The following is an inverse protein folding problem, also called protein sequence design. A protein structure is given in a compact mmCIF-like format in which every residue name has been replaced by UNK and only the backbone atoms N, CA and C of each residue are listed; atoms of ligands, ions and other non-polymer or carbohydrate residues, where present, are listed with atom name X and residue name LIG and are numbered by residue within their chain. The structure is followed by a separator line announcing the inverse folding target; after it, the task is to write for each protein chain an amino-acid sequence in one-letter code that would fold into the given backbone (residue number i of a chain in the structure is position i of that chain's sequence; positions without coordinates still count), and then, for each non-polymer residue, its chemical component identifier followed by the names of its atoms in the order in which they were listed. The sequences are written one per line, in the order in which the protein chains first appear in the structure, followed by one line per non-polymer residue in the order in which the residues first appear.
data_IF_936995135685
#
_entry.id   IF_936995135685
#
_cell.length_a   1.000
_cell.length_b   1.000
_cell.length_c   1.000
_cell.angle_alpha   90.00
_cell.angle_beta   90.00
_cell.angle_gamma   90.00
#
_symmetry.space_group_name_H-M   'P 1'
#
loop_
_entity.id
_entity.type
_entity.pdbx_description
1 polymer ?
#
# COMPACT_ATOMS: atom_id res chain seq x y z
N UNK A 1 7.60 21.88 -16.43
CA UNK A 1 7.71 22.17 -14.67
C UNK A 1 8.15 21.01 -14.75
N UNK A 2 9.71 20.33 -14.54
CA UNK A 2 10.00 19.09 -14.35
C UNK A 2 10.73 19.32 -12.57
N UNK A 3 9.70 18.36 -12.20
CA UNK A 3 9.96 18.20 -10.54
C UNK A 3 10.51 17.06 -10.40
N UNK A 4 11.94 16.89 -10.29
CA UNK A 4 12.32 15.86 -9.24
C UNK A 4 12.77 16.15 -7.61
N UNK A 5 11.96 15.55 -7.24
CA UNK A 5 12.01 14.94 -5.44
C UNK A 5 12.98 14.24 -5.18
N UNK A 6 13.80 14.65 -4.52
CA UNK A 6 14.79 13.09 -4.07
C UNK A 6 14.45 12.98 -2.64
N UNK A 7 13.70 11.82 -2.44
CA UNK A 7 13.62 11.23 -1.21
C UNK A 7 14.85 10.94 -0.61
N UNK A 8 15.64 11.50 0.40
CA UNK A 8 16.46 11.06 0.94
C UNK A 8 16.11 9.97 2.64
N UNK A 9 15.54 8.93 1.97
CA UNK A 9 15.25 7.65 3.51
C UNK A 9 16.55 7.58 3.68
N UNK A 10 16.41 8.49 5.02
CA UNK A 10 17.62 7.50 6.12
C UNK A 10 16.82 5.74 6.52
N UNK A 11 17.46 5.02 6.36
CA UNK A 11 17.75 3.37 6.64
C UNK A 11 17.30 3.67 8.22
N UNK A 12 16.40 4.33 9.02
CA UNK A 12 15.96 3.03 9.79
C UNK A 12 15.66 1.94 9.67
N UNK A 13 16.44 1.41 10.91
CA UNK A 13 16.39 -0.53 10.82
C UNK A 13 14.64 -0.49 11.26
N UNK A 14 13.79 -0.80 10.50
CA UNK A 14 12.54 -1.11 10.86
C UNK A 14 12.46 -2.28 11.55
N UNK A 15 11.57 -1.84 13.07
CA UNK A 15 11.20 -2.99 13.93
C UNK A 15 10.65 -3.71 12.90
N UNK A 16 11.31 -5.32 12.66
CA UNK A 16 10.93 -6.31 12.45
C UNK A 16 9.47 -6.73 13.04
N UNK A 17 8.42 -6.09 12.30
CA UNK A 17 7.05 -6.82 12.64
C UNK A 17 7.02 -7.92 11.93
N UNK A 18 7.27 -9.06 12.07
CA UNK A 18 6.81 -10.12 11.92
C UNK A 18 5.73 -10.64 11.43
N UNK A 19 4.77 -9.64 11.61
CA UNK A 19 3.26 -10.05 11.55
C UNK A 19 2.75 -9.45 9.91
N UNK A 20 3.25 -8.71 9.35
CA UNK A 20 3.00 -7.52 8.59
C UNK A 20 3.38 -8.02 7.05
N UNK A 21 2.82 -9.46 6.37
CA UNK A 21 3.24 -9.58 4.93
C UNK A 21 2.14 -9.44 3.97
N UNK A 22 1.44 -8.63 3.50
CA UNK A 22 0.29 -8.99 2.61
C UNK A 22 0.64 -8.80 1.23
N UNK A 23 0.47 -9.75 0.46
CA UNK A 23 0.80 -9.59 -1.15
C UNK A 23 0.71 -8.80 -2.16
N UNK A 24 -0.36 -8.13 -1.04
CA UNK A 24 -1.30 -6.53 -2.22
C UNK A 24 -1.28 -5.65 -1.50
N UNK A 25 -0.30 -4.69 -1.29
CA UNK A 25 0.24 -3.27 -0.67
C UNK A 25 -1.10 -2.38 -1.20
N UNK A 26 -1.43 -1.51 -0.27
CA UNK A 26 -2.02 -0.28 -1.07
C UNK A 26 -0.73 0.63 -1.24
N UNK A 27 -0.91 1.32 -2.48
CA UNK A 27 0.08 2.48 -2.99
C UNK A 27 -0.46 3.33 -1.54
N UNK A 28 0.23 3.88 -1.06
CA UNK A 28 -0.08 5.28 -0.22
C UNK A 28 -0.44 6.67 -1.01
N UNK A 29 -1.87 6.81 -0.44
CA UNK A 29 -2.31 8.38 -1.26
C UNK A 29 -1.16 9.13 -1.47
N UNK A 30 -0.45 9.47 -0.52
CA UNK A 30 0.59 10.11 -0.81
C UNK A 30 1.55 10.36 -1.74
N UNK A 31 1.69 8.95 -2.38
CA UNK A 31 2.28 9.08 -3.47
C UNK A 31 2.07 9.40 -4.72
N UNK A 32 0.91 9.00 -5.13
CA UNK A 32 -0.19 9.46 -6.30
C UNK A 32 -0.21 10.89 -6.27
N UNK A 33 0.15 11.82 -4.82
CA UNK A 33 -0.67 13.13 -5.41
C UNK A 33 0.49 14.64 -4.76
N UNK A 34 2.11 13.54 -4.84
CA UNK A 34 2.98 14.63 -4.56
C UNK A 34 3.45 15.33 -5.47
N UNK A 35 3.00 14.77 -6.64
CA UNK A 35 3.16 15.56 -7.92
C UNK A 35 2.57 16.47 -8.20
N UNK A 36 1.23 16.18 -7.66
CA UNK A 36 -0.13 17.26 -7.86
C UNK A 36 0.06 18.24 -6.84
N UNK A 37 0.76 17.99 -5.59
CA UNK A 37 1.10 18.82 -4.47
C UNK A 37 2.52 19.62 -4.57
N UNK A 38 3.29 19.26 -5.65
CA UNK A 38 4.23 20.06 -6.05
C UNK A 38 3.75 21.31 -6.53
N UNK A 39 2.87 21.38 -7.33
CA UNK A 39 2.35 22.88 -7.51
C UNK A 39 2.02 23.61 -6.79
N UNK A 40 1.09 23.22 -5.57
CA UNK A 40 0.11 23.46 -4.45
C UNK A 40 1.18 24.47 -3.54
N UNK A 41 2.61 23.80 -3.25
CA UNK A 41 3.52 24.24 -2.33
C UNK A 41 3.65 26.09 -2.96
N UNK A 42 4.22 26.02 -4.01
CA UNK A 42 4.09 27.62 -4.92
C UNK A 42 2.90 28.31 -4.73
N UNK A 43 1.89 28.14 -5.07
CA UNK A 43 0.63 28.74 -4.85
C UNK A 43 -0.09 28.69 -3.66
N UNK A 44 0.23 28.34 -2.80
CA UNK A 44 -0.17 28.59 -1.14
C UNK A 44 0.48 29.60 -0.52
N UNK A 45 2.03 29.39 -0.57
CA UNK A 45 2.78 29.96 0.67
C UNK A 45 3.10 31.48 -0.43
N UNK A 46 3.00 31.21 -2.00
CA UNK A 46 3.33 32.62 -2.50
C UNK A 46 4.66 33.19 -2.30
N UNK A 47 5.43 34.26 -2.48
CA UNK A 47 6.88 34.40 -2.29
C UNK A 47 7.01 35.12 -0.62
N UNK A 48 5.54 34.95 0.16
CA UNK A 48 6.02 35.36 1.73
C UNK A 48 5.30 34.05 2.50
N UNK A 49 5.80 33.42 3.13
CA UNK A 49 5.50 32.45 4.17
C UNK A 49 4.20 32.86 4.91
N UNK A 50 3.52 33.93 4.80
CA UNK A 50 2.59 34.48 5.68
C UNK A 50 1.13 33.83 5.34
N UNK A 51 0.69 33.08 4.47
CA UNK A 51 -0.90 32.55 4.45
C UNK A 51 -0.74 31.36 5.05
N UNK A 52 -1.92 30.73 5.00
CA UNK A 52 -2.79 29.37 5.67
C UNK A 52 -2.71 29.20 4.50
N UNK A 53 -2.99 27.51 4.15
CA UNK A 53 -3.27 27.08 3.10
C UNK A 53 -3.97 25.70 3.27
N UNK A 54 -5.12 25.11 3.16
CA UNK A 54 -6.19 24.00 2.83
C UNK A 54 -6.72 23.61 1.55
N UNK A 55 -5.54 22.13 1.17
CA UNK A 55 -6.05 21.11 0.32
C UNK A 55 -7.36 20.32 0.73
N UNK A 56 -8.29 20.05 -0.19
CA UNK A 56 -8.99 18.49 -0.35
C UNK A 56 -8.35 18.07 -1.43
N UNK A 57 -8.18 17.09 -1.35
CA UNK A 57 -8.13 16.14 -2.79
C UNK A 57 -9.29 14.58 -2.49
N UNK A 58 -10.17 14.61 -3.35
CA UNK A 58 -10.44 13.01 -3.94
C UNK A 58 -10.08 12.53 -4.45
N UNK A 59 -9.79 11.18 -4.54
CA UNK A 59 -9.22 9.84 -5.29
C UNK A 59 -9.81 9.04 -5.47
N UNK A 60 -9.67 8.20 -6.35
CA UNK A 60 -9.57 6.63 -6.83
C UNK A 60 -9.24 6.12 -7.82
N UNK A 61 -8.48 4.86 -7.43
CA UNK A 61 -7.75 4.17 -8.50
C UNK A 61 -8.42 2.35 -7.62
N UNK A 62 -7.81 1.94 -9.27
CA UNK A 62 -8.12 0.63 -9.11
C UNK A 62 -7.40 0.06 -10.29
N UNK A 63 -7.10 -1.71 -10.08
CA UNK A 63 -6.23 -2.52 -10.91
C UNK A 63 -6.98 -2.41 -12.21
N UNK A 64 -5.97 -2.24 -13.04
CA UNK A 64 -6.20 -2.38 -14.61
C UNK A 64 -5.28 -3.70 -15.43
N UNK A 65 -6.03 -4.69 -16.07
CA UNK A 65 -5.52 -5.83 -16.46
C UNK A 65 -4.99 -6.96 -15.82
N UNK A 66 -6.52 -6.72 -14.89
CA UNK A 66 -5.86 -7.75 -13.75
C UNK A 66 -5.57 -9.37 -14.16
N UNK A 67 -5.64 -9.89 -15.05
CA UNK A 67 -5.61 -10.77 -15.62
C UNK A 67 -4.29 -11.24 -15.66
N UNK A 68 -3.30 -10.44 -16.14
CA UNK A 68 -1.59 -10.43 -15.82
C UNK A 68 -1.38 -10.41 -14.19
N UNK A 69 -1.72 -9.74 -13.34
CA UNK A 69 -1.17 -9.76 -12.13
C UNK A 69 -1.07 -11.00 -11.49
N UNK A 70 -2.03 -11.53 -11.23
CA UNK A 70 -1.49 -13.37 -11.29
C UNK A 70 -0.19 -13.89 -11.46
N UNK A 71 0.23 -13.69 -12.43
CA UNK A 71 1.79 -14.05 -12.77
C UNK A 71 2.66 -13.59 -11.64
N UNK A 72 2.58 -12.35 -11.23
CA UNK A 72 3.40 -11.78 -10.12
C UNK A 72 3.40 -12.70 -8.65
N UNK A 73 2.00 -13.67 -8.44
CA UNK A 73 2.11 -14.32 -7.60
C UNK A 73 2.08 -15.87 -7.61
N UNK A 74 2.17 -16.10 -8.68
CA UNK A 74 2.24 -17.91 -9.27
C UNK A 74 3.57 -18.01 -9.50
N UNK A 75 3.98 -19.25 -9.33
CA UNK A 75 5.44 -19.64 -9.79
C UNK A 75 5.29 -19.62 -10.79
N UNK A 76 6.79 -19.41 -11.57
CA UNK A 76 7.14 -19.33 -13.13
C UNK A 76 6.39 -18.18 -13.66
N UNK A 77 5.62 -17.53 -13.45
CA UNK A 77 4.65 -16.18 -13.94
C UNK A 77 3.62 -16.89 -14.49
N UNK A 78 3.22 -18.55 -13.99
CA UNK A 78 1.43 -19.24 -14.71
C UNK A 78 0.14 -18.12 -13.75
N UNK A 79 -0.65 -18.81 -14.44
CA UNK A 79 -2.04 -17.93 -14.48
C UNK A 79 -2.86 -18.80 -13.79
N UNK A 80 -2.49 -20.64 -13.56
CA UNK A 80 -3.09 -21.33 -12.88
C UNK A 80 -1.99 -22.02 -12.30
N UNK A 81 -2.14 -22.70 -11.17
CA UNK A 81 -1.66 -23.61 -10.19
C UNK A 81 -2.42 -24.87 -10.18
N UNK A 82 -1.76 -25.94 -10.47
CA UNK A 82 -2.02 -27.49 -10.41
C UNK A 82 -1.96 -27.99 -9.00
N UNK A 83 -2.93 -28.44 -8.58
CA UNK A 83 -2.78 -28.90 -6.74
C UNK A 83 -3.14 -30.72 -6.94
N UNK A 84 -1.81 -31.68 -7.03
CA UNK A 84 -2.06 -33.15 -6.78
C UNK A 84 -1.52 -33.80 -5.77
N UNK A 85 -1.77 -34.78 -5.61
CA UNK A 85 -1.53 -35.49 -4.21
C UNK A 85 -0.69 -36.52 -4.90
N UNK A 86 -0.15 -37.02 -4.23
CA UNK A 86 1.45 -38.55 -5.20
C UNK A 86 0.69 -39.72 -5.36
N UNK A 87 -0.78 -39.90 -5.15
CA UNK A 87 -1.69 -41.18 -5.55
C UNK A 87 -2.04 -40.78 -7.05
N UNK A 88 -2.66 -39.26 -7.19
CA UNK A 88 -3.60 -38.87 -8.13
C UNK A 88 -2.11 -38.78 -9.59
N UNK A 89 -0.71 -39.05 -9.20
CA UNK A 89 0.08 -38.84 -9.99
C UNK A 89 0.80 -39.94 -10.50
N UNK A 90 0.13 -40.72 -11.67
CA UNK A 90 0.67 -41.78 -12.23
C UNK A 90 2.46 -41.82 -12.45
N UNK A 91 3.13 -42.07 -11.56
CA UNK A 91 4.55 -42.57 -12.00
C UNK A 91 5.57 -41.51 -12.39
N UNK A 92 5.08 -40.25 -13.30
CA UNK A 92 5.60 -38.96 -13.80
C UNK A 92 5.38 -37.96 -12.84
N UNK A 93 6.12 -37.72 -11.78
CA UNK A 93 5.70 -36.71 -10.72
C UNK A 93 5.96 -35.34 -11.11
N UNK A 94 6.21 -34.77 -12.52
CA UNK A 94 6.66 -33.77 -12.75
C UNK A 94 5.63 -32.45 -13.12
N UNK A 95 4.11 -32.93 -12.97
CA UNK A 95 3.14 -32.39 -13.64
C UNK A 95 2.19 -31.42 -12.27
N UNK A 96 2.48 -31.35 -10.88
CA UNK A 96 2.54 -30.49 -10.13
C UNK A 96 3.03 -29.43 -9.66
N UNK A 97 2.47 -28.31 -9.34
CA UNK A 97 2.89 -26.95 -8.63
C UNK A 97 3.02 -27.08 -7.13
N UNK A 98 1.87 -27.41 -6.89
CA UNK A 98 1.53 -27.70 -4.99
C UNK A 98 0.92 -29.43 -4.84
N UNK A 99 1.73 -30.05 -3.99
CA UNK A 99 1.62 -30.84 -3.35
C UNK A 99 0.25 -30.63 -2.60
N UNK A 100 -0.79 -31.72 -2.80
CA UNK A 100 -2.24 -31.54 -2.02
C UNK A 100 -2.13 -32.00 -0.67
N UNK A 101 -1.01 -33.10 -0.29
CA UNK A 101 -0.75 -33.39 1.02
C UNK A 101 -0.28 -32.23 1.94
N UNK A 102 0.33 -30.99 1.39
CA UNK A 102 0.70 -29.95 2.19
C UNK A 102 -0.56 -29.44 2.53
N UNK A 103 -1.55 -29.26 1.94
CA UNK A 103 -2.54 -28.16 1.80
C UNK A 103 -3.49 -29.47 2.99
N UNK A 104 -3.40 -30.28 3.25
CA UNK A 104 -4.18 -31.44 3.87
C UNK A 104 -5.18 -32.00 3.12
N UNK A 105 -5.32 -31.64 1.92
CA UNK A 105 -5.96 -32.25 0.73
C UNK A 105 -5.29 -33.90 0.73
N UNK A 106 -6.35 -34.80 -0.14
CA UNK A 106 -6.19 -36.46 -0.19
C UNK A 106 -4.81 -36.93 -0.91
N UNK A 107 -4.60 -37.93 -1.10
CA UNK A 107 -3.54 -38.51 -1.51
C UNK A 107 -3.62 -38.45 -3.07
N UNK A 108 -5.11 -38.89 -3.28
CA UNK A 108 -5.37 -38.75 -4.75
C UNK A 108 -6.59 -37.90 -5.33
N UNK A 109 -6.13 -36.58 -4.78
CA UNK A 109 -6.81 -35.50 -5.01
C UNK A 109 -6.06 -34.63 -6.66
N UNK A 110 -6.42 -34.15 -7.54
CA UNK A 110 -6.43 -33.54 -8.72
C UNK A 110 -7.27 -32.60 -8.91
N UNK A 111 -6.60 -31.39 -8.98
CA UNK A 111 -7.26 -30.22 -8.89
C UNK A 111 -6.54 -28.88 -9.44
N UNK A 112 -7.09 -27.50 -9.94
CA UNK A 112 -6.36 -26.28 -10.54
C UNK A 112 -6.95 -25.44 -9.61
N UNK A 113 -6.20 -24.30 -9.93
CA UNK A 113 -7.06 -22.86 -8.71
C UNK A 113 -5.95 -21.99 -9.96
N UNK A 114 -7.08 -20.72 -9.80
CA UNK A 114 -6.74 -19.33 -10.90
C UNK A 114 -7.28 -18.06 -10.00
N UNK A 115 -6.66 -17.45 -9.91
CA UNK A 115 -7.13 -15.88 -9.19
C UNK A 115 -6.81 -14.95 -10.53
N UNK A 116 -7.88 -13.61 -10.25
CA UNK A 116 -7.90 -12.63 -10.87
C UNK A 116 -7.55 -11.23 -9.96
N UNK A 117 -6.40 -11.24 -9.06
CA UNK A 117 -6.47 -10.01 -8.16
C UNK A 117 -6.75 -8.98 -8.72
N UNK A 118 -7.42 -8.07 -8.02
CA UNK A 118 -8.25 -6.82 -8.27
C UNK A 118 -7.96 -6.04 -6.68
N UNK A 119 -7.63 -4.44 -6.99
CA UNK A 119 -7.69 -3.54 -5.70
C UNK A 119 -8.15 -2.40 -6.37
N UNK A 120 -9.12 -2.36 -5.50
CA UNK A 120 -9.66 -0.51 -5.33
C UNK A 120 -9.47 -0.08 -4.44
N UNK A 121 -9.38 1.29 -4.01
CA UNK A 121 -8.79 2.44 -3.38
C UNK A 121 -10.12 3.35 -3.87
N UNK A 122 -10.01 3.83 -2.98
CA UNK A 122 -10.65 5.26 -3.45
C UNK A 122 -10.69 5.93 -1.69
N UNK A 123 -10.53 7.47 -1.31
CA UNK A 123 -10.58 8.31 -0.27
C UNK A 123 -10.60 9.65 -0.75
N UNK A 124 -9.70 10.60 0.41
CA UNK A 124 -9.49 11.92 0.23
C UNK A 124 -8.55 12.54 1.21
N UNK A 125 -8.01 12.95 0.53
CA UNK A 125 -6.74 13.82 1.50
C UNK A 125 -6.86 15.32 2.11
N UNK A 126 -6.69 15.35 2.85
CA UNK A 126 -6.42 16.84 3.52
C UNK A 126 -5.16 17.43 4.33
N UNK A 127 -4.45 17.90 3.42
CA UNK A 127 -3.45 18.86 3.23
C UNK A 127 -3.70 20.17 3.99
N UNK A 128 -3.29 20.54 5.17
CA UNK A 128 -3.21 22.01 5.66
C UNK A 128 -1.85 22.50 5.93
N UNK A 129 -1.30 23.88 5.89
CA UNK A 129 0.04 24.40 5.60
C UNK A 129 -0.09 25.49 6.37
N UNK A 130 0.91 25.84 7.31
CA UNK A 130 0.36 26.95 7.93
C UNK A 130 2.03 28.10 8.11
N UNK A 131 2.19 29.32 7.53
CA UNK A 131 3.42 30.09 7.76
C UNK A 131 3.35 30.26 8.82
N UNK A 132 4.67 30.16 9.75
CA UNK A 132 4.76 30.61 11.24
C UNK A 132 5.40 32.22 11.04
N UNK A 133 5.66 33.10 9.88
CA UNK A 133 6.04 34.08 9.93
C UNK A 133 4.48 35.26 10.77
N UNK A 134 3.28 35.29 10.77
CA UNK A 134 2.51 35.84 11.07
C UNK A 134 2.17 35.63 12.51
N UNK A 135 2.76 34.08 12.81
CA UNK A 135 2.29 33.34 14.21
C UNK A 135 3.14 33.69 15.74
N UNK A 136 4.42 33.67 15.01
CA UNK A 136 5.85 33.56 15.51
C UNK A 136 6.48 35.35 15.39
N UNK A 137 6.26 36.24 15.67
CA UNK A 137 6.74 37.70 14.97
C UNK A 137 8.63 37.59 15.31
N UNK A 138 9.01 36.51 15.43
CA UNK A 138 10.57 36.55 15.71
C UNK A 138 11.23 36.37 14.36
N UNK A 139 11.84 37.33 13.52
CA UNK A 139 13.02 36.81 12.62
C UNK A 139 13.14 35.20 11.93
N UNK A 140 13.26 34.93 13.03
CA UNK A 140 13.96 33.10 12.84
C UNK A 140 12.69 32.68 11.69
N UNK A 141 11.69 32.89 12.06
CA UNK A 141 10.46 32.04 11.82
C UNK A 141 10.13 32.53 10.12
N UNK A 142 10.37 33.74 9.78
CA UNK A 142 10.08 34.39 8.10
C UNK A 142 10.08 33.60 7.59
N UNK A 143 10.79 32.26 7.12
CA UNK A 143 10.78 31.24 6.28
C UNK A 143 10.63 29.85 6.22
N UNK A 144 9.98 29.56 7.61
CA UNK A 144 9.33 28.33 8.01
C UNK A 144 7.78 28.54 7.96
N UNK A 145 7.37 26.61 8.09
CA UNK A 145 6.15 26.38 7.99
C UNK A 145 5.70 25.08 8.62
N UNK A 146 4.82 24.88 9.03
CA UNK A 146 4.31 23.60 9.64
C UNK A 146 3.32 23.09 8.76
N UNK A 147 3.22 21.66 8.49
CA UNK A 147 2.30 21.14 7.54
C UNK A 147 1.70 19.85 8.85
N UNK A 148 -0.29 19.92 8.26
CA UNK A 148 -0.78 18.58 8.88
C UNK A 148 -1.08 17.77 7.28
N UNK A 149 -1.10 17.08 7.26
CA UNK A 149 -1.54 16.28 6.32
C UNK A 149 -2.26 14.84 6.79
N UNK A 150 -3.14 14.91 6.51
CA UNK A 150 -3.96 13.13 6.93
C UNK A 150 -4.95 12.71 5.42
N UNK A 151 -5.55 11.61 5.69
CA UNK A 151 -6.01 10.42 4.55
C UNK A 151 -7.00 10.01 5.29
N UNK A 152 -8.07 9.63 4.78
CA UNK A 152 -9.31 8.65 4.87
C UNK A 152 -9.54 7.94 3.44
N UNK A 153 -9.35 6.20 3.85
CA UNK A 153 -9.31 5.33 2.63
C UNK A 153 -10.07 3.96 2.72
N UNK A 154 -10.67 3.83 2.09
CA UNK A 154 -11.16 2.51 1.55
C UNK A 154 -10.50 1.73 0.49
N UNK A 155 -10.27 0.81 1.10
CA UNK A 155 -9.29 -0.20 0.45
C UNK A 155 -9.94 -1.54 0.41
N UNK A 156 -10.27 -1.95 -0.61
CA UNK A 156 -10.64 -3.30 -1.32
C UNK A 156 -9.76 -4.37 -2.24
N UNK A 157 -9.53 -5.47 -1.85
CA UNK A 157 -8.98 -6.20 -2.55
C UNK A 157 -9.95 -7.59 -2.78
N UNK A 158 -10.32 -7.68 -3.94
CA UNK A 158 -11.17 -9.07 -4.74
C UNK A 158 -9.92 -9.88 -5.20
N UNK A 159 -9.63 -11.30 -5.13
CA UNK A 159 -8.97 -12.31 -5.65
C UNK A 159 -9.72 -12.86 -6.84
N UNK A 160 -11.02 -13.02 -6.50
CA UNK A 160 -11.89 -13.70 -7.86
C UNK A 160 -11.05 -14.74 -7.92
N UNK A 161 -10.76 -15.64 -6.22
CA UNK A 161 -11.13 -16.93 -6.39
C UNK A 161 -11.71 -18.45 -7.68
N UNK A 162 -10.83 -19.03 -8.61
CA UNK A 162 -11.58 -19.86 -9.19
C UNK A 162 -11.09 -21.31 -8.76
N UNK A 163 -11.37 -22.27 -9.35
CA UNK A 163 -10.97 -23.61 -9.01
C UNK A 163 -11.99 -24.58 -9.68
N UNK A 164 -10.80 -25.78 -10.33
CA UNK A 164 -11.36 -27.04 -10.91
C UNK A 164 -10.66 -28.18 -10.32
N UNK A 165 -11.82 -29.29 -9.84
CA UNK A 165 -11.56 -30.16 -8.82
C UNK A 165 -11.58 -31.62 -10.04
N UNK A 166 -11.17 -32.97 -10.41
CA UNK A 166 -11.72 -33.44 -11.46
C UNK A 166 -12.61 -34.37 -10.58
N UNK A 167 -13.10 -34.71 -9.08
CA UNK A 167 -13.59 -35.34 -8.59
C UNK A 167 -14.04 -35.09 -7.30
N UNK A 168 -15.43 -35.17 -6.67
CA UNK A 168 -16.23 -34.57 -5.52
C UNK A 168 -15.24 -36.01 -4.30
N UNK A 169 -14.08 -35.21 -3.62
CA UNK A 169 -13.93 -35.30 -2.39
C UNK A 169 -14.66 -35.17 -1.29
N UNK A 170 -15.13 -36.60 -0.14
CA UNK A 170 -15.98 -35.87 0.82
C UNK A 170 -15.03 -35.87 2.37
N UNK A 171 -13.74 -35.68 2.07
CA UNK A 171 -12.70 -34.93 3.19
C UNK A 171 -12.98 -33.97 3.92
N UNK A 172 -12.53 -32.76 4.73
CA UNK A 172 -12.66 -32.40 5.06
C UNK A 172 -11.05 -31.72 5.51
N UNK A 173 -10.54 -30.87 4.74
CA UNK A 173 -10.73 -30.08 3.37
C UNK A 173 -10.57 -31.27 2.46
N UNK A 174 -11.68 -30.81 1.25
CA UNK A 174 -12.12 -31.43 0.03
C UNK A 174 -11.90 -30.22 -0.94
N UNK A 175 -11.44 -29.35 -0.92
CA UNK A 175 -11.35 -27.98 -1.82
C UNK A 175 -10.58 -27.83 -1.67
N UNK A 176 -9.83 -26.84 -2.57
CA UNK A 176 -8.51 -26.17 -2.87
C UNK A 176 -9.14 -25.04 -2.05
N UNK A 177 -10.30 -24.44 -1.67
CA UNK A 177 -10.87 -23.12 -1.47
C UNK A 177 -10.70 -23.31 0.18
N UNK A 178 -11.40 -24.59 0.64
CA UNK A 178 -11.51 -24.90 1.86
C UNK A 178 -9.60 -25.35 2.45
N UNK A 179 -9.40 -25.87 2.15
CA UNK A 179 -8.04 -26.09 2.38
C UNK A 179 -7.07 -25.01 2.77
N UNK A 180 -7.29 -23.48 2.00
CA UNK A 180 -6.90 -22.57 2.05
C UNK A 180 -7.41 -21.37 2.92
N UNK A 181 -8.17 -22.26 3.50
CA UNK A 181 -9.17 -21.00 4.73
C UNK A 181 -9.52 -22.24 5.87
N UNK A 182 -8.65 -22.77 6.03
CA UNK A 182 -8.53 -23.78 7.24
C UNK A 182 -8.52 -23.14 8.36
N UNK A 183 -9.92 -23.32 9.47
CA UNK A 183 -9.18 -22.55 11.13
C UNK A 183 -7.64 -23.09 11.59
N UNK A 184 -7.19 -24.16 11.71
CA UNK A 184 -6.09 -24.02 12.13
C UNK A 184 -5.07 -23.62 11.32
N UNK A 185 -5.40 -22.63 10.41
CA UNK A 185 -3.97 -21.83 10.01
C UNK A 185 -4.50 -20.72 10.60
N UNK A 186 -3.45 -19.81 11.36
CA UNK A 186 -3.56 -18.69 11.81
C UNK A 186 -2.99 -17.69 11.24
N UNK A 187 -2.39 -17.66 10.11
CA UNK A 187 -1.50 -16.81 9.35
C UNK A 187 -1.89 -17.50 8.20
N UNK A 188 -1.49 -16.82 6.51
CA UNK A 188 -1.93 -17.53 5.30
C UNK A 188 -3.37 -17.89 5.08
N UNK A 189 -4.56 -17.31 5.38
CA UNK A 189 -5.72 -17.94 4.81
C UNK A 189 -6.08 -17.01 3.38
N UNK A 190 -6.60 -17.90 2.55
CA UNK A 190 -7.34 -16.85 1.82
C UNK A 190 -8.72 -16.70 1.32
N UNK A 191 -9.31 -15.39 1.82
CA UNK A 191 -10.01 -14.94 1.76
C UNK A 191 -10.35 -14.34 0.32
N UNK A 192 -11.44 -14.93 -0.15
CA UNK A 192 -11.66 -13.73 -2.04
C UNK A 192 -11.71 -12.40 -2.03
N UNK A 193 -12.64 -11.84 -0.56
CA UNK A 193 -12.91 -10.88 -0.63
C UNK A 193 -12.21 -10.19 0.66
N UNK A 194 -11.49 -8.70 0.77
CA UNK A 194 -10.86 -8.36 2.01
C UNK A 194 -11.05 -6.87 1.87
N UNK A 195 -11.62 -6.57 3.04
CA UNK A 195 -11.64 -4.62 2.97
C UNK A 195 -11.34 -4.15 4.25
N UNK A 196 -11.13 -2.78 3.89
CA UNK A 196 -10.76 -1.72 5.31
C UNK A 196 -11.06 -0.64 4.94
N UNK A 197 -11.69 0.00 5.74
CA UNK A 197 -12.00 1.92 5.67
C UNK A 197 -11.63 2.62 6.57
N UNK A 198 -11.23 3.44 6.89
CA UNK A 198 -10.60 4.76 7.73
C UNK A 198 -9.41 5.62 7.92
N UNK A 199 -9.32 6.22 8.94
CA UNK A 199 -7.70 6.57 8.79
C UNK A 199 -6.93 6.08 8.29
N UNK A 200 -6.11 6.30 7.51
CA UNK A 200 -4.73 5.92 7.19
C UNK A 200 -3.54 6.28 7.03
N UNK A 201 -2.79 8.01 7.21
CA UNK A 201 -1.97 8.10 7.68
C UNK A 201 -2.02 9.42 8.40
N UNK A 202 -1.51 9.80 9.11
CA UNK A 202 -1.53 11.35 9.43
C UNK A 202 -0.06 11.61 9.44
N UNK A 203 0.60 12.91 9.08
CA UNK A 203 1.39 13.58 8.44
C UNK A 203 2.03 14.73 9.06
N UNK A 204 2.57 15.09 10.24
CA UNK A 204 2.96 16.37 10.62
C UNK A 204 4.53 16.89 10.37
N UNK A 205 4.57 17.77 9.40
CA UNK A 205 5.46 18.34 8.69
C UNK A 205 6.18 19.54 9.37
N UNK A 206 7.07 19.70 9.31
CA UNK A 206 8.17 21.30 9.35
C UNK A 206 8.98 21.21 8.45
N UNK A 207 8.88 22.33 7.89
CA UNK A 207 9.31 22.70 6.75
C UNK A 207 10.38 24.52 7.06
N UNK A 208 11.17 24.85 6.24
CA UNK A 208 11.66 25.73 6.06
C UNK A 208 11.73 26.16 4.43
N UNK A 209 12.36 27.47 3.95
CA UNK A 209 12.47 28.08 2.95
C UNK A 209 13.50 28.67 2.72
N UNK A 210 14.82 28.04 2.45
CA UNK A 210 16.57 28.59 2.41
C UNK A 210 16.39 29.37 1.21
N UNK A 211 15.67 29.45 0.23
CA UNK A 211 15.91 30.17 -0.95
C UNK A 211 14.36 30.83 -1.53
N UNK A 212 14.49 32.24 -1.79
CA UNK A 212 12.77 32.43 -2.11
C UNK A 212 13.37 33.66 -3.60
N UNK A 213 13.71 32.80 -4.36
CA UNK A 213 13.95 33.81 -5.77
C UNK A 213 12.43 33.49 -6.63
N UNK A 214 12.29 34.64 -7.48
CA UNK A 214 10.98 34.30 -8.16
C UNK A 214 11.50 33.23 -9.19
N UNK A 215 12.18 33.73 -9.65
CA UNK A 215 12.83 32.13 -10.69
C UNK A 215 13.09 30.84 -9.65
N UNK A 216 13.21 30.80 -9.15
CA UNK A 216 13.47 29.48 -8.35
C UNK A 216 13.42 29.14 -6.52
N UNK A 217 13.15 28.42 -6.20
CA UNK A 217 12.68 27.64 -4.70
C UNK A 217 13.13 27.19 -4.37
N UNK A 218 13.86 26.74 -3.19
CA UNK A 218 14.35 25.43 -2.40
C UNK A 218 14.50 25.80 -1.11
N UNK A 219 13.26 24.41 -0.85
CA UNK A 219 12.50 24.19 0.92
C UNK A 219 13.04 22.76 1.32
N UNK A 220 12.93 22.81 2.28
CA UNK A 220 13.39 21.24 3.05
C UNK A 220 12.52 21.24 4.11
N UNK A 221 12.26 20.09 4.44
CA UNK A 221 11.25 19.86 5.41
C UNK A 221 11.44 18.54 6.03
N UNK A 222 10.99 18.34 7.21
CA UNK A 222 11.47 17.22 8.35
C UNK A 222 10.05 16.84 8.11
N UNK A 223 9.27 15.70 8.61
CA UNK A 223 8.16 15.23 8.71
C UNK A 223 8.21 13.98 9.45
N UNK A 224 7.10 13.94 10.43
CA UNK A 224 6.86 12.59 11.20
C UNK A 224 5.22 11.87 10.65
N UNK A 225 5.04 10.92 10.47
CA UNK A 225 4.31 9.62 10.26
C UNK A 225 3.58 8.92 11.11
N UNK A 226 2.48 9.07 11.63
CA UNK A 226 1.56 8.16 12.68
C UNK A 226 0.48 7.95 12.18
N UNK A 227 0.27 6.71 12.29
CA UNK A 227 -0.40 5.50 11.50
C UNK A 227 -1.38 5.62 12.22
N UNK A 228 -2.66 5.47 10.89
CA UNK A 228 -4.14 5.85 11.73
C UNK A 228 -5.13 4.85 11.91
N UNK A 229 -4.26 3.49 11.68
CA UNK A 229 -4.62 2.01 11.80
C UNK A 229 -3.56 1.72 13.03
N UNK A 230 -4.03 0.99 13.60
CA UNK A 230 -3.11 -0.30 14.73
C UNK A 230 -2.29 -1.17 13.73
N UNK A 231 -1.13 -1.93 14.41
CA UNK A 231 -0.71 -3.16 13.86
C UNK A 231 -1.45 -4.23 13.31
N UNK A 232 -2.41 -4.14 12.31
CA UNK A 232 -3.01 -5.46 12.32
C UNK A 232 -1.78 -7.40 11.89
N UNK A 233 -2.52 -8.07 12.57
CA UNK A 233 -1.66 -9.26 11.81
C UNK A 233 -2.41 -9.57 11.14
N UNK A 234 -2.19 -9.86 9.48
CA UNK A 234 -2.69 -10.03 8.73
C UNK A 234 -2.82 -11.97 9.19
N UNK A 235 -4.09 -12.40 8.69
CA UNK A 235 -4.88 -13.57 8.67
C UNK A 235 -4.86 -13.75 7.63
N UNK A 236 -5.19 -12.88 6.34
CA UNK A 236 -4.86 -13.23 4.90
C UNK A 236 -3.73 -12.64 4.20
N UNK A 237 -3.46 -13.90 2.98
CA UNK A 237 -2.42 -13.38 2.26
C UNK A 237 -2.92 -12.32 1.90
N UNK A 238 -3.62 -12.13 1.68
CA UNK A 238 -4.34 -10.10 0.31
C UNK A 238 -5.47 -10.00 1.33
N UNK A 239 -4.61 -9.18 2.61
CA UNK A 239 -5.30 -8.47 3.82
C UNK A 239 -5.56 -7.04 2.56
N UNK A 240 -6.46 -6.25 2.61
CA UNK A 240 -6.46 -4.74 2.64
C UNK A 240 -6.25 -4.09 3.84
N UNK A 241 -5.17 -2.98 3.55
CA UNK A 241 -4.58 -2.49 4.73
C UNK A 241 -4.91 -0.83 4.31
N UNK A 242 -4.68 -0.02 5.08
CA UNK A 242 -5.42 1.31 4.93
C UNK A 242 -4.11 2.39 5.17
N UNK A 243 -2.82 2.36 5.24
CA UNK A 243 -1.93 2.92 5.66
C UNK A 243 -0.53 1.84 5.60
N UNK A 244 0.39 2.42 6.17
CA UNK A 244 1.61 2.03 6.56
C UNK A 244 1.65 0.96 7.49
N UNK A 245 0.71 -0.26 7.84
CA UNK A 245 0.28 -1.60 8.80
C UNK A 245 0.96 -1.19 10.19
N UNK A 246 0.51 0.60 10.75
CA UNK A 246 1.07 0.42 12.15
C UNK A 246 2.20 1.07 12.01
N UNK A 247 3.21 1.72 10.74
CA UNK A 247 4.00 1.47 11.40
C UNK A 247 4.30 3.21 11.78
N UNK A 248 4.94 3.81 12.62
CA UNK A 248 5.30 5.12 12.65
C UNK A 248 6.84 5.29 11.83
N UNK A 249 6.48 6.86 11.21
CA UNK A 249 7.39 7.21 9.85
C UNK A 249 7.97 8.44 10.44
N UNK A 250 9.28 8.45 10.07
CA UNK A 250 10.42 9.76 10.16
C UNK A 250 11.00 9.88 8.54
N UNK A 251 10.98 11.06 8.22
CA UNK A 251 11.90 11.63 6.93
C UNK A 251 11.97 12.89 6.67
N UNK A 252 12.73 12.84 5.34
CA UNK A 252 12.42 14.31 5.26
C UNK A 252 13.09 14.37 3.83
N UNK A 253 12.58 16.13 3.29
CA UNK A 253 12.05 16.06 1.85
C UNK A 253 12.76 17.23 1.99
N UNK A 254 13.43 17.21 0.25
CA UNK A 254 13.45 18.39 -0.51
C UNK A 254 13.15 19.04 -1.27
N UNK A 255 12.61 19.90 -1.44
CA UNK A 255 11.96 20.77 -2.75
C UNK A 255 12.63 21.57 -3.46
N UNK A 256 12.70 21.01 -4.87
CA UNK A 256 13.39 22.84 -5.59
C UNK A 256 12.31 22.90 -6.64
N UNK A 257 12.33 24.13 -7.12
CA UNK A 257 11.32 24.28 -7.77
C UNK A 257 12.25 25.53 -9.04
N UNK A 258 12.12 25.49 -10.36
CA UNK A 258 12.56 26.36 -10.96
C UNK A 258 11.86 26.42 -12.11
N UNK A 259 11.63 27.46 -13.27
CA UNK A 259 11.07 27.67 -14.44
C UNK A 259 11.75 27.33 -15.29
N UNK A 260 11.33 26.11 -16.59
CA UNK A 260 11.95 26.07 -17.23
C UNK A 260 11.20 26.27 -18.60
#
# INVERSE_FOLDING_TARGET
YVFQSFHLLPTLSAFENRYSQSFMFTRPGFFNIEAQQAGWHTYAFGQDCTSNALQIIAYGQHTIKHRRNVTYFFIDGKTDMTVKGDDAINSNATNRDIRAEWLGLPSDFDGSFTMKPKQKQQGAIIDYKLGLKNVLKWCFFKNMWIGFTTNYNEVKNNIHFAQSIAETYTTNPGTIQQALTQESWEFGKFNDTTESCGLGETRFTFGTRFIDYPDWQFDFSTFISIPGEGSNCPTNIFEAYRGFNGHYGWGNQVNIQMPV
#
